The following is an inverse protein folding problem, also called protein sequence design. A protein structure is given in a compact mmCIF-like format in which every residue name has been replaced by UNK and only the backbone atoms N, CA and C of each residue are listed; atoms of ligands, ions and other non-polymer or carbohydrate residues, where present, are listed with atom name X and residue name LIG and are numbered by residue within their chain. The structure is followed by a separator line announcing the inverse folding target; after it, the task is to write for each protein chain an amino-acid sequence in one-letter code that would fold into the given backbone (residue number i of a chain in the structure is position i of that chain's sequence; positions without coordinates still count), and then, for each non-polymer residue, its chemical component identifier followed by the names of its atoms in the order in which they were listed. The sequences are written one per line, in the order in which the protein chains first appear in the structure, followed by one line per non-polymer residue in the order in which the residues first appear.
data_IF_070216241209
#
_entry.id   IF_070216241209
#
_cell.length_a   1.000
_cell.length_b   1.000
_cell.length_c   1.000
_cell.angle_alpha   90.00
_cell.angle_beta   90.00
_cell.angle_gamma   90.00
#
_symmetry.space_group_name_H-M   'P 1'
#
loop_
_entity.id
_entity.type
_entity.pdbx_description
1 polymer ?
#
# COMPACT_ATOMS: atom_id res chain seq x y z
N UNK A 1 -17.04 -14.42 36.91
CA UNK A 1 -17.01 -14.90 35.25
C UNK A 1 -16.08 -14.20 34.25
N UNK A 2 -14.75 -14.01 33.95
CA UNK A 2 -13.85 -12.97 33.15
C UNK A 2 -13.97 -13.26 31.84
N UNK A 3 -14.51 -12.57 31.02
CA UNK A 3 -14.84 -12.41 29.31
C UNK A 3 -13.40 -11.89 29.29
N UNK A 4 -12.80 -12.76 28.62
CA UNK A 4 -11.56 -12.48 27.62
C UNK A 4 -11.93 -11.42 26.71
N UNK A 5 -12.26 -9.99 26.54
CA UNK A 5 -12.08 -8.83 25.74
C UNK A 5 -10.93 -9.53 24.23
N UNK A 6 -11.48 -10.63 23.81
CA UNK A 6 -10.63 -10.86 22.85
C UNK A 6 -10.59 -9.37 21.82
N UNK A 7 -9.60 -8.81 20.90
CA UNK A 7 -9.16 -7.90 20.65
C UNK A 7 -9.98 -8.10 19.04
N UNK A 8 -10.71 -7.09 18.38
CA UNK A 8 -11.40 -6.93 17.31
C UNK A 8 -10.40 -6.68 16.44
N UNK A 9 -9.28 -7.26 15.62
CA UNK A 9 -8.40 -7.22 14.54
C UNK A 9 -9.21 -7.05 13.67
N UNK A 10 -9.07 -5.41 12.80
CA UNK A 10 -9.14 -4.93 11.53
C UNK A 10 -7.93 -4.69 11.08
N UNK A 11 -8.17 -5.38 9.71
CA UNK A 11 -7.29 -5.66 8.66
C UNK A 11 -7.58 -5.75 7.46
N UNK A 12 -7.13 -5.28 6.56
CA UNK A 12 -7.17 -5.56 4.50
C UNK A 12 -7.39 -7.37 4.71
N UNK A 13 -8.72 -7.57 4.34
CA UNK A 13 -8.84 -9.00 4.40
C UNK A 13 -9.26 -8.88 2.65
N UNK A 14 -9.57 -10.74 2.30
CA UNK A 14 -10.01 -10.87 1.14
C UNK A 14 -9.51 -10.08 -0.39
N UNK A 15 -8.44 -10.67 -0.82
CA UNK A 15 -7.58 -10.40 -1.66
C UNK A 15 -7.38 -8.95 -2.36
N UNK A 16 -7.40 -7.83 -1.12
CA UNK A 16 -7.31 -6.30 -1.41
C UNK A 16 -5.82 -6.24 -1.67
N UNK A 17 -4.72 -6.61 -1.20
CA UNK A 17 -3.52 -6.62 -1.94
C UNK A 17 -3.36 -6.72 -3.65
N UNK A 18 -4.26 -7.52 -4.05
CA UNK A 18 -4.05 -7.84 -5.59
C UNK A 18 -5.43 -6.91 -6.13
N UNK A 19 -6.10 -6.60 -5.51
CA UNK A 19 -7.01 -5.66 -6.26
C UNK A 19 -6.70 -3.97 -5.93
N UNK A 20 -5.65 -3.78 -5.01
CA UNK A 20 -4.89 -2.82 -4.92
C UNK A 20 -3.86 -2.22 -6.06
N UNK A 21 -3.09 -3.38 -6.40
CA UNK A 21 -1.84 -3.55 -7.18
C UNK A 21 -2.68 -3.49 -8.64
N UNK A 22 -3.51 -3.84 -8.66
CA UNK A 22 -4.97 -3.38 -10.26
C UNK A 22 -5.28 -2.26 -10.17
N UNK A 23 -6.28 -1.56 -9.35
CA UNK A 23 -6.28 -0.39 -9.48
C UNK A 23 -5.52 0.83 -9.12
N UNK A 24 -4.35 0.40 -8.75
CA UNK A 24 -2.98 1.24 -8.72
C UNK A 24 -2.05 1.31 -9.87
N UNK A 25 -2.12 0.35 -10.74
CA UNK A 25 -1.59 -0.30 -12.09
C UNK A 25 0.17 -0.24 -11.22
N UNK A 26 0.20 -1.14 -10.12
CA UNK A 26 1.45 -0.89 -9.32
C UNK A 26 2.49 -1.67 -10.08
N UNK A 27 3.64 -1.49 -10.28
CA UNK A 27 5.04 -1.82 -11.26
C UNK A 27 5.51 -2.48 -9.87
N UNK A 28 6.16 -3.39 -10.49
CA UNK A 28 7.45 -3.90 -9.47
C UNK A 28 8.33 -2.66 -9.16
N UNK A 29 9.03 -2.66 -8.09
CA UNK A 29 9.81 -1.71 -6.96
C UNK A 29 8.25 -0.42 -6.76
N UNK A 30 7.66 -0.60 -6.68
CA UNK A 30 6.90 0.39 -6.55
C UNK A 30 6.43 0.55 -4.80
N UNK A 31 6.19 1.51 -4.29
CA UNK A 31 6.26 0.99 -3.15
C UNK A 31 4.97 1.88 -2.35
N UNK A 32 4.43 0.67 -1.43
CA UNK A 32 2.88 1.32 -0.77
C UNK A 32 3.42 1.31 0.30
N UNK A 33 2.52 1.97 1.52
CA UNK A 33 2.62 2.61 2.72
C UNK A 33 1.93 3.29 2.93
N UNK A 34 2.20 3.95 4.23
CA UNK A 34 1.41 4.75 5.77
C UNK A 34 1.95 6.08 5.56
N UNK A 35 1.44 7.14 5.28
CA UNK A 35 1.86 8.32 5.13
C UNK A 35 1.08 9.48 5.72
N UNK A 36 1.55 10.23 6.87
CA UNK A 36 1.34 11.35 7.46
C UNK A 36 0.63 12.05 6.88
N UNK A 37 -0.86 12.75 6.82
CA UNK A 37 -0.80 14.24 5.69
C UNK A 37 -1.11 14.88 7.07
N UNK A 38 -0.43 16.19 7.07
CA UNK A 38 -0.20 16.95 7.93
C UNK A 38 -1.44 18.10 7.46
N UNK A 39 -2.31 18.28 6.34
CA UNK A 39 -2.94 19.00 5.87
C UNK A 39 -4.41 18.80 6.46
N UNK A 40 -4.22 17.21 6.82
CA UNK A 40 -5.73 16.75 7.07
C UNK A 40 -5.56 15.96 8.10
N UNK A 41 -4.48 16.08 8.71
CA UNK A 41 -3.95 15.15 10.21
C UNK A 41 -4.71 13.92 10.27
N UNK A 42 -4.47 13.05 8.83
CA UNK A 42 -4.64 11.86 8.67
C UNK A 42 -3.83 10.92 8.09
N UNK A 43 -3.92 9.57 8.46
CA UNK A 43 -3.24 8.51 8.39
C UNK A 43 -3.82 7.95 6.54
N UNK A 44 -2.61 8.16 5.79
CA UNK A 44 -3.23 7.55 4.09
C UNK A 44 -2.18 6.56 3.96
N UNK A 45 -3.34 5.09 3.69
CA UNK A 45 -3.00 4.40 2.76
C UNK A 45 -2.46 4.34 1.29
N UNK A 46 -1.35 3.91 0.96
CA UNK A 46 -1.18 4.78 -0.70
C UNK A 46 0.13 4.13 -1.32
N UNK A 47 0.07 4.83 -2.39
CA UNK A 47 1.25 4.54 -2.96
C UNK A 47 2.47 5.68 -2.71
N UNK A 48 3.81 5.44 -1.73
CA UNK A 48 4.52 5.94 -1.61
C UNK A 48 5.91 6.50 -2.26
N UNK A 49 6.08 5.76 -3.50
CA UNK A 49 7.20 5.64 -4.31
C UNK A 49 6.73 5.19 -5.72
N UNK A 50 7.23 5.84 -6.47
CA UNK A 50 6.91 5.21 -7.96
C UNK A 50 8.55 4.94 -8.41
N UNK A 51 8.35 3.38 -9.05
CA UNK A 51 9.57 3.02 -9.74
C UNK A 51 9.88 4.36 -11.06
N UNK A 52 10.29 5.06 -10.50
CA UNK A 52 10.69 5.96 -12.15
C UNK A 52 11.93 5.40 -12.47
N UNK A 53 12.80 4.53 -12.90
CA UNK A 53 14.01 3.57 -13.37
C UNK A 53 13.42 3.42 -14.74
N UNK A 54 14.61 3.83 -15.42
CA UNK A 54 14.57 3.44 -17.04
C UNK A 54 13.52 1.61 -16.88
N UNK A 55 12.48 1.96 -18.26
CA UNK A 55 12.29 0.23 -18.23
C UNK A 55 13.59 -0.17 -18.44
N UNK A 56 13.61 -1.55 -18.01
CA UNK A 56 14.77 -2.48 -18.45
C UNK A 56 14.57 -2.68 -19.87
N UNK A 57 14.17 -2.38 -20.45
CA UNK A 57 14.26 -2.20 -22.38
C UNK A 57 15.13 -1.17 -22.60
N UNK A 58 15.08 0.02 -22.17
CA UNK A 58 15.58 1.47 -22.81
C UNK A 58 17.20 1.12 -22.61
N UNK A 59 17.92 0.34 -21.26
CA UNK A 59 18.94 0.70 -20.96
C UNK A 59 20.35 -0.24 -21.81
N UNK A 60 19.38 -0.95 -22.83
CA UNK A 60 20.46 -1.37 -24.19
C UNK A 60 20.82 -0.63 -25.34
N UNK A 61 21.45 0.55 -25.51
CA UNK A 61 21.76 1.04 -26.46
C UNK A 61 23.51 1.96 -26.03
#
# INVERSE_FOLDING_TARGET
MNARRGSLQYGLAHGWQEDFVRRRHLKQKDEIGLLWDFSSSRLQFGVTSRNTGPRLWETKN
#
